data_IF_658194659639
#
_entry.id   IF_658194659639
#
_cell.length_a   1.000
_cell.length_b   1.000
_cell.length_c   1.000
_cell.angle_alpha   90.00
_cell.angle_beta   90.00
_cell.angle_gamma   90.00
#
_symmetry.space_group_name_H-M   'P 1'
#
loop_
_entity.id
_entity.type
_entity.pdbx_description
1 polymer ?
#
# COMPACT_ATOMS: atom_id res chain seq x y z
N UNK A 1 -26.99 15.19 -50.18
CA UNK A 1 -26.92 13.50 -50.18
C UNK A 1 -26.74 13.47 -48.48
N UNK A 2 -26.00 14.24 -47.77
CA UNK A 2 -25.93 14.30 -46.76
C UNK A 2 -27.08 14.90 -45.68
N UNK A 3 -27.91 15.60 -45.90
CA UNK A 3 -28.82 16.14 -44.99
C UNK A 3 -29.62 14.46 -44.25
N UNK A 4 -30.34 13.56 -45.16
CA UNK A 4 -30.66 12.72 -44.63
C UNK A 4 -29.97 11.70 -43.95
N UNK A 5 -28.83 11.51 -43.98
CA UNK A 5 -27.94 10.79 -43.04
C UNK A 5 -27.52 11.45 -41.32
N UNK A 6 -27.75 12.88 -41.35
CA UNK A 6 -27.76 13.72 -40.38
C UNK A 6 -28.82 13.19 -39.52
N UNK A 7 -30.04 13.75 -40.25
CA UNK A 7 -31.35 13.37 -39.39
C UNK A 7 -31.52 11.97 -38.91
N UNK A 8 -31.46 10.92 -39.83
CA UNK A 8 -31.58 9.35 -39.27
C UNK A 8 -30.47 9.27 -38.34
N UNK A 9 -29.44 9.39 -38.16
CA UNK A 9 -28.44 9.38 -37.25
C UNK A 9 -29.17 9.96 -36.26
N UNK A 10 -29.08 11.42 -36.16
CA UNK A 10 -29.70 12.31 -34.91
C UNK A 10 -31.42 11.40 -34.21
N UNK A 11 -31.63 11.07 -35.09
CA UNK A 11 -33.04 10.35 -34.97
C UNK A 11 -32.62 8.94 -33.71
N UNK A 12 -31.37 8.33 -34.23
CA UNK A 12 -30.97 7.09 -33.52
C UNK A 12 -30.56 7.31 -32.33
N UNK A 13 -30.07 8.65 -31.79
CA UNK A 13 -29.92 8.65 -30.78
C UNK A 13 -30.57 8.39 -29.58
N UNK A 14 -30.25 8.38 -28.56
CA UNK A 14 -31.10 8.10 -27.31
C UNK A 14 -30.07 8.49 -25.99
N UNK A 15 -30.51 8.23 -24.99
CA UNK A 15 -30.19 8.40 -23.57
C UNK A 15 -29.38 10.05 -23.64
N UNK A 16 -28.53 9.75 -22.92
CA UNK A 16 -27.06 10.71 -22.56
C UNK A 16 -26.64 11.17 -24.18
N UNK A 17 -26.58 10.51 -25.03
CA UNK A 17 -26.67 10.95 -26.24
C UNK A 17 -27.34 11.95 -27.46
N UNK A 18 -28.45 12.00 -26.43
CA UNK A 18 -29.40 12.91 -27.26
C UNK A 18 -28.90 14.42 -26.91
N UNK A 19 -28.08 14.63 -25.67
CA UNK A 19 -28.02 16.23 -25.31
C UNK A 19 -26.51 16.68 -26.69
N UNK A 20 -26.14 15.95 -27.52
CA UNK A 20 -25.37 16.49 -28.70
C UNK A 20 -26.27 17.35 -29.79
N UNK A 21 -27.65 16.77 -30.08
CA UNK A 21 -28.17 17.88 -30.66
C UNK A 21 -28.64 19.23 -30.77
N UNK A 22 -28.35 19.40 -29.07
CA UNK A 22 -28.85 20.58 -28.49
C UNK A 22 -27.07 21.57 -28.44
N UNK A 23 -26.48 20.92 -28.27
CA UNK A 23 -25.23 21.09 -28.41
C UNK A 23 -24.30 21.60 -29.55
N UNK A 24 -24.59 21.32 -30.87
CA UNK A 24 -24.29 21.49 -31.77
C UNK A 24 -25.13 22.73 -32.52
N UNK A 25 -24.61 23.52 -33.60
CA UNK A 25 -24.99 24.44 -34.28
C UNK A 25 -25.83 24.02 -35.68
N UNK A 26 -26.99 24.58 -35.61
CA UNK A 26 -27.55 23.86 -36.70
C UNK A 26 -27.66 25.07 -38.30
N UNK A 27 -27.77 24.35 -39.12
CA UNK A 27 -28.07 22.82 -39.47
C UNK A 27 -26.84 21.96 -39.02
N UNK A 28 -27.37 20.73 -38.33
CA UNK A 28 -26.34 19.84 -38.01
C UNK A 28 -25.66 18.58 -39.28
N UNK A 29 -24.53 19.24 -39.66
CA UNK A 29 -24.05 18.35 -40.59
C UNK A 29 -23.49 16.94 -40.25
N UNK A 30 -23.68 15.92 -41.03
CA UNK A 30 -23.16 14.41 -40.46
C UNK A 30 -22.35 14.48 -39.74
N UNK A 31 -21.08 14.55 -40.81
CA UNK A 31 -19.87 14.76 -40.11
C UNK A 31 -19.00 15.65 -38.80
N UNK A 32 -19.98 16.66 -38.46
CA UNK A 32 -20.33 17.12 -37.44
C UNK A 32 -20.75 16.35 -36.23
N UNK A 33 -21.98 15.36 -36.32
CA UNK A 33 -22.28 14.44 -35.59
C UNK A 33 -21.59 13.71 -34.99
N UNK A 34 -21.09 13.31 -36.37
CA UNK A 34 -19.74 12.02 -35.79
C UNK A 34 -18.89 12.49 -35.28
N UNK A 35 -17.94 13.28 -35.80
CA UNK A 35 -17.19 13.90 -34.82
C UNK A 35 -17.22 14.19 -33.64
N UNK A 36 -18.70 14.61 -33.27
CA UNK A 36 -19.41 14.67 -31.71
C UNK A 36 -19.08 13.80 -31.14
N UNK A 37 -19.65 12.74 -31.53
CA UNK A 37 -20.33 11.36 -31.32
C UNK A 37 -18.99 10.83 -31.00
N UNK A 38 -17.42 10.34 -32.03
CA UNK A 38 -16.58 9.88 -31.51
C UNK A 38 -15.62 10.78 -30.71
N UNK A 39 -15.81 12.41 -30.65
CA UNK A 39 -15.14 13.07 -29.01
C UNK A 39 -15.64 12.78 -28.10
N UNK A 40 -16.97 12.19 -28.07
CA UNK A 40 -17.91 11.79 -27.12
C UNK A 40 -17.92 10.78 -26.14
N UNK A 41 -17.84 9.64 -27.26
CA UNK A 41 -17.87 8.47 -27.33
C UNK A 41 -17.17 7.74 -27.44
N UNK A 42 -16.33 8.27 -28.60
CA UNK A 42 -15.07 7.14 -29.12
C UNK A 42 -14.16 6.72 -28.63
N UNK A 43 -13.90 5.33 -28.95
CA UNK A 43 -12.62 4.40 -28.33
C UNK A 43 -11.25 5.11 -27.65
N UNK A 44 -10.79 6.17 -27.65
CA UNK A 44 -9.78 7.07 -27.67
C UNK A 44 -9.94 7.41 -25.90
N UNK A 45 -11.36 8.33 -26.04
CA UNK A 45 -11.99 9.31 -24.95
C UNK A 45 -12.29 8.28 -23.88
N UNK A 46 -13.19 6.80 -23.87
CA UNK A 46 -13.27 5.71 -23.46
C UNK A 46 -12.22 5.64 -22.33
N UNK A 47 -11.29 4.93 -23.27
CA UNK A 47 -9.96 4.04 -22.81
C UNK A 47 -9.41 4.99 -21.52
N UNK A 48 -9.01 6.48 -21.52
CA UNK A 48 -8.42 7.42 -20.57
C UNK A 48 -9.78 7.68 -19.75
N UNK A 49 -10.53 7.60 -19.99
CA UNK A 49 -11.55 7.74 -18.66
C UNK A 49 -11.46 6.44 -17.91
N UNK A 50 -11.14 5.11 -18.54
CA UNK A 50 -11.48 3.81 -17.58
C UNK A 50 -10.15 3.94 -16.99
N UNK A 51 -8.88 4.47 -17.95
CA UNK A 51 -7.73 4.38 -17.36
C UNK A 51 -8.15 5.16 -16.00
N UNK A 52 -8.37 5.98 -15.75
CA UNK A 52 -8.15 7.06 -14.73
C UNK A 52 -9.35 6.54 -13.67
N UNK A 53 -10.42 5.58 -13.89
CA UNK A 53 -11.48 5.21 -13.23
C UNK A 53 -10.90 3.84 -12.72
N UNK A 54 -10.09 3.12 -13.28
CA UNK A 54 -8.92 2.22 -12.94
C UNK A 54 -8.10 2.43 -12.10
N UNK A 55 -6.92 3.64 -12.11
CA UNK A 55 -5.89 4.37 -11.53
C UNK A 55 -6.66 4.64 -10.03
N UNK A 56 -8.13 5.33 -10.08
CA UNK A 56 -8.37 6.00 -8.63
C UNK A 56 -9.39 4.86 -7.95
N UNK A 57 -9.34 3.71 -8.87
CA UNK A 57 -10.08 2.39 -7.76
C UNK A 57 -9.64 2.31 -6.47
N UNK A 58 -10.17 2.40 -5.95
CA UNK A 58 -9.82 1.27 -4.60
C UNK A 58 -11.19 0.81 -4.06
N UNK A 59 -11.03 -0.57 -2.82
CA UNK A 59 -12.05 -1.19 -2.74
C UNK A 59 -12.99 -0.12 -1.37
N UNK A 60 -14.66 -0.32 -1.68
CA UNK A 60 -15.77 0.67 -0.91
C UNK A 60 -15.32 -0.54 0.30
N UNK A 61 -15.73 0.75 1.54
CA UNK A 61 -16.04 -0.05 2.60
C UNK A 61 -17.16 -1.04 2.90
N UNK A 62 -18.40 -1.03 1.71
CA UNK A 62 -19.41 -1.85 1.94
C UNK A 62 -19.49 -3.14 0.45
N UNK A 63 -18.06 -3.05 -0.04
CA UNK A 63 -17.66 -3.60 -1.12
C UNK A 63 -17.10 -5.01 -0.31
N UNK A 64 -17.28 -5.98 -1.21
CA UNK A 64 -16.69 -7.29 -1.06
C UNK A 64 -15.82 -7.59 -1.86
N UNK A 65 -14.84 -9.02 -1.66
CA UNK A 65 -13.33 -8.22 -2.36
C UNK A 65 -13.51 -9.07 -3.69
N UNK A 66 -14.50 -9.72 -4.12
CA UNK A 66 -15.33 -10.79 -5.49
C UNK A 66 -16.16 -9.75 -6.30
N UNK A 67 -16.55 -8.61 -5.73
CA UNK A 67 -16.88 -7.50 -6.59
C UNK A 67 -16.12 -6.40 -6.64
N UNK A 68 -15.21 -6.31 -5.86
CA UNK A 68 -13.98 -5.40 -6.12
C UNK A 68 -13.30 -6.41 -7.44
N UNK A 69 -13.24 -7.13 -7.07
CA UNK A 69 -11.91 -7.97 -8.43
C UNK A 69 -13.31 -7.75 -9.76
N UNK A 70 -14.04 -8.09 -9.52
CA UNK A 70 -14.87 -8.16 -11.09
C UNK A 70 -15.06 -7.07 -11.57
N UNK A 71 -14.70 -5.78 -10.65
CA UNK A 71 -15.09 -4.26 -11.13
C UNK A 71 -14.21 -3.68 -11.70
N UNK A 72 -12.85 -4.59 -11.24
CA UNK A 72 -11.44 -4.32 -11.72
C UNK A 72 -11.50 -4.50 -12.96
N UNK A 73 -11.47 -5.58 -13.08
CA UNK A 73 -11.56 -6.68 -14.43
C UNK A 73 -12.17 -5.86 -15.56
N UNK A 74 -13.45 -5.47 -15.33
CA UNK A 74 -14.47 -4.49 -16.21
C UNK A 74 -13.74 -3.24 -16.46
N UNK A 75 -12.98 -2.61 -15.62
CA UNK A 75 -12.26 -1.47 -15.66
C UNK A 75 -11.05 -1.67 -16.59
N UNK A 76 -10.54 -2.55 -16.22
CA UNK A 76 -9.60 -3.06 -17.40
C UNK A 76 -9.80 -3.59 -18.54
N UNK A 77 -11.22 -4.22 -19.00
CA UNK A 77 -11.33 -4.37 -20.04
C UNK A 77 -11.99 -3.06 -20.68
N UNK A 78 -12.25 -2.31 -20.04
CA UNK A 78 -13.22 -0.82 -21.11
C UNK A 78 -11.94 -0.15 -21.14
N UNK A 79 -10.96 0.34 -20.69
CA UNK A 79 -9.44 0.53 -20.59
C UNK A 79 -8.96 0.46 -21.89
N UNK A 80 -8.91 -0.64 -21.91
CA UNK A 80 -8.08 -1.70 -22.95
C UNK A 80 -8.73 -2.35 -24.12
N UNK A 81 -10.07 -2.03 -24.96
CA UNK A 81 -10.85 -2.54 -25.48
C UNK A 81 -10.11 -3.37 -26.76
N UNK A 82 -9.05 -3.21 -27.21
CA UNK A 82 -8.13 -4.16 -28.29
C UNK A 82 -6.91 -4.99 -27.41
N UNK A 83 -6.65 -4.70 -26.15
CA UNK A 83 -5.12 -5.10 -25.70
C UNK A 83 -5.88 -6.80 -25.58
N UNK A 84 -4.59 -7.92 -26.20
CA UNK A 84 -4.41 -9.41 -25.98
C UNK A 84 -3.86 -9.59 -24.71
N UNK A 85 -4.71 -9.16 -23.82
CA UNK A 85 -3.54 -9.52 -22.24
C UNK A 85 -2.62 -8.90 -21.99
N UNK A 86 -1.62 -8.41 -22.97
CA UNK A 86 -0.97 -7.31 -22.52
C UNK A 86 -0.54 -6.53 -21.49
N UNK A 87 -1.84 -6.18 -20.56
CA UNK A 87 -2.27 -5.34 -19.69
C UNK A 87 -2.72 -5.66 -18.37
N UNK A 88 -2.84 -7.09 -18.38
CA UNK A 88 -3.03 -7.88 -17.34
C UNK A 88 -2.40 -7.36 -16.00
N UNK A 89 -1.21 -7.57 -16.02
CA UNK A 89 -0.25 -6.90 -14.87
C UNK A 89 -0.67 -5.76 -14.51
N UNK A 90 -1.03 -5.04 -14.88
CA UNK A 90 -1.74 -3.56 -14.90
C UNK A 90 -2.72 -3.68 -13.51
N UNK A 91 -3.67 -4.38 -13.95
CA UNK A 91 -5.03 -4.94 -13.71
C UNK A 91 -4.68 -5.05 -12.40
N UNK A 92 -3.74 -5.86 -12.42
CA UNK A 92 -3.62 -7.06 -11.33
C UNK A 92 -2.63 -6.04 -10.08
N UNK A 93 -1.83 -5.10 -10.45
CA UNK A 93 -1.13 -4.25 -9.51
C UNK A 93 -1.74 -3.22 -9.16
N UNK A 94 -2.78 -2.54 -9.73
CA UNK A 94 -4.17 -1.75 -9.24
C UNK A 94 -5.20 -2.57 -8.36
N UNK A 95 -5.74 -3.73 -8.34
CA UNK A 95 -6.62 -4.56 -7.42
C UNK A 95 -5.69 -4.64 -6.24
N UNK A 96 -4.53 -5.27 -6.51
CA UNK A 96 -3.23 -5.33 -5.08
C UNK A 96 -3.32 -4.00 -4.31
N UNK A 97 -3.54 -3.08 -5.34
CA UNK A 97 -3.26 -1.51 -4.05
C UNK A 97 -4.02 -1.12 -3.19
N UNK A 98 -5.65 -1.68 -3.93
CA UNK A 98 -6.50 -0.75 -4.30
C UNK A 98 -7.45 -1.65 -2.95
N UNK A 99 -6.77 -2.58 -2.49
CA UNK A 99 -7.44 -3.73 -1.73
C UNK A 99 -7.86 -2.88 -0.24
N UNK A 100 -8.61 -2.80 0.41
CA UNK A 100 -9.13 -2.02 1.65
C UNK A 100 -8.48 -2.35 2.98
N UNK A 101 -8.37 -3.89 3.17
CA UNK A 101 -7.68 -4.22 4.84
C UNK A 101 -6.38 -4.03 4.41
N UNK A 102 -5.51 -3.87 4.79
CA UNK A 102 -3.91 -3.62 4.94
C UNK A 102 -3.41 -4.63 5.11
N UNK A 103 -4.12 -5.60 6.23
CA UNK A 103 -3.10 -7.30 6.05
C UNK A 103 -3.34 -7.98 5.18
N UNK A 104 -4.56 -7.90 4.73
CA UNK A 104 -5.01 -8.51 3.49
C UNK A 104 -4.00 -8.17 2.05
N UNK A 105 -4.24 -6.61 1.59
CA UNK A 105 -3.27 -6.19 0.75
C UNK A 105 -2.20 -6.43 1.13
N UNK A 106 -1.27 -6.50 2.30
CA UNK A 106 0.22 -6.93 2.20
C UNK A 106 0.87 -8.24 2.13
N UNK A 107 -0.21 -8.89 2.49
CA UNK A 107 -0.06 -10.50 1.90
C UNK A 107 -0.54 -11.02 1.11
N UNK A 108 -1.04 -9.82 -0.12
CA UNK A 108 -1.49 -10.50 -1.89
C UNK A 108 -0.02 -9.85 -2.50
N UNK A 109 0.18 -8.60 -1.84
CA UNK A 109 1.64 -7.67 -2.62
C UNK A 109 2.94 -8.74 -2.24
N UNK A 110 2.86 -9.22 -1.01
CA UNK A 110 4.23 -10.63 -1.30
C UNK A 110 3.84 -11.64 -1.75
N UNK A 111 3.01 -12.02 -1.94
CA UNK A 111 2.53 -12.93 -2.98
C UNK A 111 2.74 -12.90 -4.04
N UNK A 112 3.00 -11.81 -4.93
CA UNK A 112 3.33 -11.77 -6.30
C UNK A 112 2.46 -12.43 -7.34
N UNK A 113 0.97 -12.30 -6.86
CA UNK A 113 0.36 -12.96 -7.92
C UNK A 113 0.53 -12.39 -9.79
N UNK A 114 0.69 -13.64 -10.56
CA UNK A 114 0.99 -13.04 -11.78
C UNK A 114 -0.29 -13.04 -12.48
N UNK A 115 -1.55 -13.07 -11.87
CA UNK A 115 -2.56 -13.28 -12.41
C UNK A 115 -3.73 -12.96 -11.86
N UNK A 116 -5.16 -12.46 -12.37
CA UNK A 116 -6.10 -11.48 -11.47
C UNK A 116 -6.69 -12.99 -10.67
N UNK A 117 -6.86 -14.28 -11.07
CA UNK A 117 -7.47 -14.94 -10.45
C UNK A 117 -6.37 -15.45 -9.39
N UNK A 118 -5.29 -15.53 -9.51
CA UNK A 118 -4.03 -15.74 -8.39
C UNK A 118 -4.10 -14.82 -7.36
N UNK A 119 -4.31 -13.70 -7.14
CA UNK A 119 -4.78 -12.15 -6.30
C UNK A 119 -5.81 -12.52 -5.77
N UNK A 120 -7.07 -13.16 -6.48
CA UNK A 120 -8.05 -13.00 -5.90
C UNK A 120 -8.09 -14.53 -4.82
N UNK A 121 -7.31 -15.42 -5.59
CA UNK A 121 -7.30 -16.70 -4.45
C UNK A 121 -6.51 -16.46 -3.17
N UNK A 122 -5.27 -15.50 -3.45
CA UNK A 122 -4.79 -15.31 -1.80
C UNK A 122 -5.48 -14.44 -0.89
N UNK A 123 -6.31 -13.32 -1.85
CA UNK A 123 -7.19 -12.37 -0.33
C UNK A 123 -8.60 -13.14 -0.51
N UNK A 124 -8.99 -13.67 -1.09
CA UNK A 124 -9.71 -14.69 0.17
C UNK A 124 -9.55 -15.74 1.09
N UNK A 125 -8.25 -15.92 0.97
CA UNK A 125 -7.82 -16.74 1.90
C UNK A 125 -7.30 -15.90 3.29
N UNK A 126 -6.60 -14.67 2.81
CA UNK A 126 -6.36 -14.18 3.64
C UNK A 126 -7.63 -13.37 4.37
N UNK A 127 -8.51 -13.05 3.76
CA UNK A 127 -10.17 -12.59 4.37
C UNK A 127 -10.61 -13.69 5.00
N UNK A 128 -10.38 -14.84 5.06
CA UNK A 128 -10.71 -16.00 5.79
C UNK A 128 -9.84 -16.37 7.19
N UNK A 129 -8.72 -16.25 7.24
CA UNK A 129 -7.94 -16.15 8.07
C UNK A 129 -8.08 -15.07 8.76
N UNK A 130 -8.32 -14.03 8.36
CA UNK A 130 -8.27 -12.97 9.35
C UNK A 130 -9.76 -13.01 10.56
N UNK A 131 -10.45 -13.69 9.63
CA UNK A 131 -12.11 -13.97 10.53
C UNK A 131 -11.59 -14.63 11.91
N UNK A 132 -10.95 -15.62 11.34
CA UNK A 132 -10.24 -16.66 12.60
C UNK A 132 -9.51 -16.05 13.37
N UNK A 133 -8.63 -15.02 13.21
CA UNK A 133 -7.32 -13.80 14.11
C UNK A 133 -7.50 -12.62 13.71
N UNK A 134 -8.93 -11.83 14.22
CA UNK A 134 -9.25 -10.56 14.64
C UNK A 134 -8.17 -10.05 15.45
N UNK A 135 -7.80 -8.63 14.58
CA UNK A 135 -6.73 -7.93 15.45
C UNK A 135 -7.01 -7.54 16.94
N UNK A 136 -5.93 -8.31 17.31
CA UNK A 136 -5.54 -7.06 18.60
C UNK A 136 -6.09 -5.81 18.42
N UNK A 137 -6.88 -5.01 19.07
CA UNK A 137 -7.09 -3.58 19.20
C UNK A 137 -6.01 -3.52 19.82
N UNK A 138 -5.16 -2.74 19.36
CA UNK A 138 -4.18 -2.55 20.55
C UNK A 138 -4.32 -0.77 20.79
N UNK A 139 -5.10 -0.88 22.33
CA UNK A 139 -5.46 0.24 22.93
C UNK A 139 -4.37 0.68 23.07
N UNK A 140 -4.77 2.74 22.42
CA UNK A 140 -3.45 3.33 22.57
C UNK A 140 -2.83 3.53 23.32
N UNK A 141 -1.35 3.05 22.60
CA UNK A 141 -0.51 3.36 23.40
C UNK A 141 -0.25 5.09 22.52
N UNK A 142 -0.19 6.55 23.60
CA UNK A 142 -0.47 7.51 23.43
C UNK A 142 0.64 8.07 22.32
N UNK A 143 0.39 8.67 21.37
CA UNK A 143 1.23 9.41 20.45
C UNK A 143 2.67 9.89 21.39
N UNK A 144 3.64 9.92 21.10
CA UNK A 144 4.15 10.77 21.53
C UNK A 144 4.89 11.52 20.05
N UNK A 145 4.82 12.44 20.08
CA UNK A 145 4.86 13.56 18.89
C UNK A 145 6.63 13.76 18.65
N UNK A 146 6.91 13.23 17.62
CA UNK A 146 8.51 13.43 17.19
C UNK A 146 8.23 14.67 16.55
N UNK A 147 8.77 15.78 17.40
CA UNK A 147 9.32 16.62 16.58
C UNK A 147 10.23 16.42 15.71
N UNK A 148 10.79 16.69 15.00
CA UNK A 148 12.38 16.62 13.96
C UNK A 148 13.16 17.28 14.65
N UNK A 149 14.44 16.96 15.40
CA UNK A 149 15.10 17.66 15.56
C UNK A 149 15.99 18.29 14.63
N UNK A 150 16.06 20.08 14.38
CA UNK A 150 16.68 20.23 12.85
C UNK A 150 18.55 19.46 13.59
N UNK A 151 19.08 19.46 11.91
CA UNK A 151 20.69 18.87 12.25
C UNK A 151 21.77 20.12 12.38
N UNK A 152 22.64 19.96 13.43
CA UNK A 152 23.75 20.86 13.58
C UNK A 152 23.76 22.10 14.10
N UNK A 153 23.92 22.04 15.41
CA UNK A 153 24.98 22.86 15.82
C UNK A 153 25.87 22.35 17.13
N UNK A 154 27.01 21.95 17.17
CA UNK A 154 27.41 21.91 18.43
C UNK A 154 28.74 23.03 18.97
N UNK A 155 28.02 23.95 20.62
CA UNK A 155 28.94 23.87 21.11
C UNK A 155 28.50 24.33 22.80
N UNK A 156 28.92 23.37 23.85
CA UNK A 156 29.30 23.94 25.10
C UNK A 156 28.74 25.01 25.90
N UNK A 157 28.00 24.36 26.67
CA UNK A 157 27.63 25.47 28.06
C UNK A 157 27.05 24.23 29.10
N UNK A 158 28.47 24.01 30.11
CA UNK A 158 28.17 23.57 31.48
C UNK A 158 27.47 24.32 32.19
N UNK A 159 26.18 23.75 32.36
CA UNK A 159 25.07 24.11 33.61
C UNK A 159 24.19 23.06 34.37
N UNK A 160 24.59 22.89 35.64
CA UNK A 160 24.54 22.07 36.57
C UNK A 160 23.00 21.94 36.50
N UNK A 161 22.19 20.90 35.95
CA UNK A 161 20.70 21.20 37.01
C UNK A 161 19.97 20.08 37.13
N UNK A 162 19.99 19.79 38.44
CA UNK A 162 19.78 18.36 39.28
C UNK A 162 18.27 18.27 38.79
N UNK A 163 18.24 16.97 38.57
CA UNK A 163 16.57 16.53 38.37
C UNK A 163 16.17 14.96 37.74
N UNK A 164 16.04 14.64 39.17
CA UNK A 164 15.69 12.61 39.21
C UNK A 164 15.58 12.25 37.76
N UNK A 165 17.03 10.99 37.29
CA UNK A 165 16.77 10.34 36.28
C UNK A 165 16.41 9.16 37.18
N UNK A 166 15.31 8.31 37.29
CA UNK A 166 15.01 7.33 36.88
C UNK A 166 15.84 5.95 36.61
N UNK A 167 16.86 5.40 37.33
CA UNK A 167 18.22 5.05 37.11
C UNK A 167 17.74 3.75 36.22
N UNK A 168 17.38 3.43 34.60
CA UNK A 168 17.32 2.08 33.91
C UNK A 168 19.00 1.38 34.42
N UNK A 169 18.61 0.34 35.60
CA UNK A 169 20.10 -0.34 35.59
C UNK A 169 20.45 -0.77 34.71
N UNK A 170 21.86 -0.83 33.84
CA UNK A 170 22.51 -1.62 32.95
C UNK A 170 23.02 -2.38 33.59
N UNK A 171 21.97 -3.53 32.92
CA UNK A 171 22.56 -4.91 32.93
C UNK A 171 23.32 -5.47 31.87
N UNK A 172 23.99 -6.56 32.26
CA UNK A 172 25.18 -7.45 31.61
C UNK A 172 24.34 -8.39 30.58
N UNK A 173 24.19 -8.54 29.41
CA UNK A 173 23.59 -9.35 28.57
C UNK A 173 24.69 -11.08 28.72
N UNK A 174 25.24 -11.23 29.81
CA UNK A 174 26.13 -12.06 29.24
C UNK A 174 25.82 -12.85 30.78
N UNK A 175 25.81 -12.24 31.96
CA UNK A 175 26.03 -12.56 33.14
C UNK A 175 24.20 -12.12 34.24
N UNK A 176 23.69 -11.09 33.38
CA UNK A 176 22.20 -10.75 34.11
C UNK A 176 22.63 -9.51 34.89
N UNK A 177 24.33 -9.56 35.49
CA UNK A 177 24.23 -8.79 36.77
C UNK A 177 24.19 -7.22 35.74
N UNK A 178 23.89 -6.29 37.09
CA UNK A 178 23.62 -4.71 36.99
C UNK A 178 25.40 -3.94 37.40
N UNK A 179 25.53 -3.27 36.71
CA UNK A 179 26.51 -2.12 36.31
C UNK A 179 27.17 -2.29 35.77
N UNK A 180 27.48 -3.21 34.53
CA UNK A 180 28.30 -3.06 33.96
C UNK A 180 27.75 -3.55 32.33
N UNK A 181 28.14 -3.29 31.13
CA UNK A 181 27.91 -4.10 29.98
C UNK A 181 28.75 -5.18 30.12
N UNK A 182 27.57 -6.54 28.52
CA UNK A 182 28.81 -7.70 28.49
C UNK A 182 30.26 -7.22 27.45
N UNK A 183 30.77 -6.08 27.29
CA UNK A 183 32.21 -5.92 27.06
C UNK A 183 33.23 -5.80 28.36
N UNK A 184 32.73 -4.93 29.37
CA UNK A 184 33.29 -4.94 30.51
C UNK A 184 32.54 -5.99 31.48
N UNK A 185 32.34 -7.13 31.47
CA UNK A 185 31.89 -8.28 32.15
C UNK A 185 33.21 -9.06 32.61
N UNK A 186 33.08 -9.35 34.14
CA UNK A 186 34.41 -9.60 34.79
C UNK A 186 34.67 -10.77 34.55
N UNK A 187 33.97 -11.90 33.83
CA UNK A 187 33.68 -13.06 33.55
C UNK A 187 34.20 -13.19 31.95
N UNK A 188 33.85 -12.29 31.72
CA UNK A 188 35.03 -12.27 30.09
C UNK A 188 36.56 -12.70 29.97
N UNK A 189 37.21 -13.32 31.02
CA UNK A 189 38.67 -13.92 30.41
C UNK A 189 38.98 -14.55 31.67
N UNK A 190 37.98 -15.40 32.35
CA UNK A 190 38.23 -16.63 33.11
C UNK A 190 38.24 -17.66 32.45
N UNK A 191 38.63 -17.94 31.52
CA UNK A 191 38.96 -19.64 30.76
C UNK A 191 40.57 -19.73 30.69
N UNK A 192 41.26 -20.03 31.81
CA UNK A 192 42.94 -20.09 32.46
C UNK A 192 43.00 -19.62 33.67
N UNK A 193 43.62 -20.40 34.36
CA UNK A 193 44.73 -19.83 35.67
C UNK A 193 43.67 -20.56 36.90
N UNK A 194 44.05 -21.24 37.53
CA UNK A 194 43.66 -21.91 38.96
C UNK A 194 45.64 -22.06 39.23
N UNK A 195 45.53 -20.75 40.45
CA UNK A 195 46.84 -20.84 41.32
C UNK A 195 46.05 -20.81 42.04
N UNK A 196 45.98 -21.86 43.07
CA UNK A 196 46.23 -22.31 44.03
C UNK A 196 47.35 -21.56 45.06
N UNK A 197 47.15 -20.72 46.18
CA UNK A 197 48.22 -20.88 47.13
C UNK A 197 47.67 -21.04 48.80
N UNK A 198 49.34 -22.05 48.66
CA UNK A 198 49.36 -22.68 49.91
C UNK A 198 50.90 -22.88 50.14
N UNK A 199 51.74 -22.03 50.69
CA UNK A 199 52.68 -22.28 51.72
C UNK A 199 52.62 -23.46 52.58
N UNK A 200 54.18 -24.17 52.85
CA UNK A 200 54.97 -24.37 53.75
C UNK A 200 55.32 -25.62 53.70
N UNK A 201 56.85 -26.08 54.76
CA UNK A 201 57.97 -25.61 54.02
C UNK A 201 58.85 -27.01 54.31
N UNK A 202 60.30 -26.88 53.79
CA UNK A 202 61.14 -27.53 53.97
C UNK A 202 61.70 -28.06 55.26
N UNK A 203 62.17 -29.46 55.20
CA UNK A 203 63.10 -30.29 56.00
C UNK A 203 63.72 -31.50 55.36
N UNK A 204 65.11 -31.50 55.82
CA UNK A 204 66.30 -31.75 55.35
C UNK A 204 66.47 -32.95 54.56
#
# INVERSE_FOLDING_TARGET
>A
MGGTKAAALGAALCGPALTLLSELQHPILYEQLVAALDARYGIKNQMQLHLVLLQSRVQKSNEDIQTYHREMQELGRKAWPQARGGMDCIIVTHFMNGLRDPRIRERVLTSWPETMSDALTVALRMEAVSRLTPPKTVSQCSQVSVEEPPCLAVQATLQHHQGGADRRKLVCWRCDAIGHTRWNCPTRRQTGGSSKSGNEPRSE
#
